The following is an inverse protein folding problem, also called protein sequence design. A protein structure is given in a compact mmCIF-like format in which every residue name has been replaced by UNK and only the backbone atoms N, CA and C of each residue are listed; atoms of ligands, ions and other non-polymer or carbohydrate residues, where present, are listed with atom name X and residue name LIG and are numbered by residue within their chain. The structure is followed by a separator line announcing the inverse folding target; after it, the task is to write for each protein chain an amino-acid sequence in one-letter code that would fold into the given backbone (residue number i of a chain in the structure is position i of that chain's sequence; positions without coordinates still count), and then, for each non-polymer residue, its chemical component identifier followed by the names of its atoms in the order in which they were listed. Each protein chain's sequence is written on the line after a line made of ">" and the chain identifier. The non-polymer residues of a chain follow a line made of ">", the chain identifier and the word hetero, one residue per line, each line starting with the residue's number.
data_IF_298604257026
#
_entry.id   IF_298604257026
#
_cell.length_a   1.000
_cell.length_b   1.000
_cell.length_c   1.000
_cell.angle_alpha   90.00
_cell.angle_beta   90.00
_cell.angle_gamma   90.00
#
_symmetry.space_group_name_H-M   'P 1'
#
loop_
_entity.id
_entity.type
_entity.pdbx_description
1 polymer ?
#
# COMPACT_ATOMS: atom_id res chain seq x y z
N UNK A 1 2.34 -38.06 55.21
CA UNK A 1 1.86 -37.59 54.01
C UNK A 1 1.17 -35.80 53.86
N UNK A 2 0.76 -35.53 54.84
CA UNK A 2 0.14 -34.17 55.27
C UNK A 2 1.62 -33.40 54.81
N UNK A 3 2.30 -33.07 54.94
CA UNK A 3 3.37 -32.16 54.65
C UNK A 3 3.86 -31.70 53.44
N UNK A 4 3.44 -32.86 52.68
CA UNK A 4 4.16 -32.71 51.53
C UNK A 4 3.00 -32.39 50.34
N UNK A 5 1.79 -32.21 50.70
CA UNK A 5 0.53 -31.96 49.85
C UNK A 5 0.54 -30.55 50.17
N UNK A 6 0.70 -29.96 51.59
CA UNK A 6 0.93 -28.23 51.57
C UNK A 6 2.04 -27.68 50.95
N UNK A 7 2.81 -27.91 50.53
CA UNK A 7 3.97 -28.00 49.67
C UNK A 7 3.91 -27.63 48.15
N UNK A 8 2.88 -28.46 47.29
CA UNK A 8 2.86 -28.58 46.42
C UNK A 8 1.60 -27.77 46.00
N UNK A 9 0.85 -27.61 46.56
CA UNK A 9 -0.42 -26.44 46.32
C UNK A 9 -0.07 -25.38 45.84
N UNK A 10 1.20 -24.06 46.54
CA UNK A 10 1.78 -22.95 46.44
C UNK A 10 2.64 -23.26 44.82
N UNK A 11 3.64 -24.34 44.40
CA UNK A 11 3.73 -24.79 43.60
C UNK A 11 3.00 -24.66 42.16
N UNK A 12 1.94 -25.30 42.52
CA UNK A 12 0.98 -25.13 41.32
C UNK A 12 0.54 -23.88 40.80
N UNK A 13 -0.56 -23.38 42.24
CA UNK A 13 -0.95 -21.99 42.00
C UNK A 13 0.40 -21.50 41.04
N UNK A 14 1.82 -21.06 41.45
CA UNK A 14 3.04 -19.94 40.97
C UNK A 14 2.90 -20.67 39.56
N UNK A 15 2.86 -22.13 39.08
CA UNK A 15 2.98 -22.00 37.92
C UNK A 15 1.60 -22.51 36.82
N UNK A 16 0.34 -21.66 37.24
CA UNK A 16 -0.56 -21.55 36.47
C UNK A 16 -1.00 -20.40 36.07
N UNK A 17 -0.38 -19.43 37.57
CA UNK A 17 -0.38 -17.93 36.76
C UNK A 17 0.41 -16.94 35.79
N UNK A 18 1.56 -18.31 35.21
CA UNK A 18 2.43 -17.08 34.72
C UNK A 18 2.25 -17.48 33.09
N UNK A 19 2.08 -18.63 33.04
CA UNK A 19 2.37 -19.47 31.68
C UNK A 19 0.76 -19.02 30.87
N UNK A 20 -0.48 -18.87 31.59
CA UNK A 20 -1.54 -19.25 30.96
C UNK A 20 -1.80 -17.09 30.63
N UNK A 21 -1.71 -16.34 31.27
CA UNK A 21 -1.94 -14.41 31.04
C UNK A 21 -0.97 -14.79 29.45
N UNK A 22 0.30 -14.96 29.71
CA UNK A 22 1.25 -14.75 28.20
C UNK A 22 0.65 -15.59 26.81
N UNK A 23 0.12 -16.29 27.15
CA UNK A 23 -0.55 -17.29 25.90
C UNK A 23 -1.82 -16.71 25.62
N UNK A 24 -2.05 -16.13 26.32
CA UNK A 24 -3.40 -15.24 25.94
C UNK A 24 -3.58 -13.99 25.15
N UNK A 25 -2.49 -12.87 25.83
CA UNK A 25 -2.07 -11.94 25.54
C UNK A 25 -1.78 -12.07 23.85
N UNK A 26 -0.72 -13.23 23.74
CA UNK A 26 -0.26 -13.46 22.63
C UNK A 26 -1.12 -14.20 21.40
N UNK A 27 -2.33 -14.72 22.14
CA UNK A 27 -3.52 -15.07 21.51
C UNK A 27 -4.49 -13.99 20.58
N UNK A 28 -4.35 -13.08 21.60
CA UNK A 28 -4.95 -11.65 21.70
C UNK A 28 -4.52 -11.13 20.26
N UNK A 29 -3.03 -10.65 20.46
CA UNK A 29 -2.66 -10.28 19.31
C UNK A 29 -2.16 -10.54 18.15
N UNK A 30 -2.32 -12.44 18.17
CA UNK A 30 -1.97 -12.80 16.68
C UNK A 30 -4.27 -12.63 16.09
N UNK A 31 -4.83 -12.70 17.01
CA UNK A 31 -6.32 -12.43 16.29
C UNK A 31 -6.46 -11.19 15.67
N UNK A 32 -5.94 -10.42 16.80
CA UNK A 32 -6.10 -8.84 16.20
C UNK A 32 -5.06 -8.15 15.01
N UNK A 33 -4.33 -8.96 14.95
CA UNK A 33 -3.51 -8.96 13.53
C UNK A 33 -3.81 -10.14 12.17
N UNK A 34 -4.93 -11.11 12.63
CA UNK A 34 -5.59 -11.75 11.53
C UNK A 34 -6.53 -10.67 10.74
N UNK A 35 -7.45 -10.15 12.02
CA UNK A 35 -8.16 -9.55 11.73
C UNK A 35 -8.19 -8.31 11.21
N UNK A 36 -7.12 -7.48 11.33
CA UNK A 36 -6.47 -6.48 10.79
C UNK A 36 -5.68 -6.36 9.27
N UNK A 37 -5.39 -7.69 9.57
CA UNK A 37 -4.50 -8.53 8.23
C UNK A 37 -5.65 -8.23 7.20
N UNK A 38 -6.74 -9.36 7.70
CA UNK A 38 -7.74 -9.49 6.19
C UNK A 38 -8.60 -8.41 6.02
N UNK A 39 -9.14 -7.35 7.15
CA UNK A 39 -9.74 -5.49 6.97
C UNK A 39 -8.54 -4.71 5.84
N UNK A 40 -7.66 -4.97 6.29
CA UNK A 40 -6.54 -3.75 5.29
C UNK A 40 -6.34 -4.68 3.92
N UNK A 41 -6.45 -5.96 3.66
CA UNK A 41 -6.19 -6.75 2.31
C UNK A 41 -7.65 -6.26 1.78
N UNK A 42 -8.37 -6.40 2.21
CA UNK A 42 -10.32 -6.51 1.59
C UNK A 42 -9.87 -4.85 1.29
N UNK A 43 -9.64 -3.93 1.98
CA UNK A 43 -9.56 -2.51 1.80
C UNK A 43 -8.87 -2.25 0.19
N UNK A 44 -7.41 -2.90 0.76
CA UNK A 44 -6.64 -2.41 -0.47
C UNK A 44 -7.25 -2.97 -1.61
N UNK A 45 -7.62 -4.22 -1.55
CA UNK A 45 -8.15 -5.13 -3.13
C UNK A 45 -9.37 -4.11 -4.14
N UNK A 46 -10.35 -3.81 -2.50
CA UNK A 46 -11.08 -2.45 -3.38
C UNK A 46 -10.90 -1.41 -3.98
N UNK A 47 -9.06 -1.09 -3.65
CA UNK A 47 -8.96 -0.06 -4.35
C UNK A 47 -8.82 -0.04 -5.79
N UNK A 48 -9.73 0.84 -6.54
CA UNK A 48 -9.84 0.95 -7.83
C UNK A 48 -8.52 1.83 -8.07
N UNK A 49 -8.09 1.34 -9.46
CA UNK A 49 -7.39 2.96 -10.20
C UNK A 49 -8.32 3.28 -11.56
N UNK A 50 -8.60 4.63 -11.36
CA UNK A 50 -9.19 5.70 -12.88
C UNK A 50 -8.15 5.86 -13.44
N UNK A 51 -8.20 5.56 -14.58
CA UNK A 51 -7.05 6.31 -15.13
C UNK A 51 -7.71 6.84 -16.62
N UNK A 52 -7.07 7.77 -17.09
CA UNK A 52 -7.49 8.67 -18.58
C UNK A 52 -6.18 8.90 -19.36
N UNK A 53 -5.88 8.74 -20.44
CA UNK A 53 -5.10 9.20 -21.19
C UNK A 53 -5.28 10.95 -22.20
N UNK A 54 -4.32 12.12 -21.69
CA UNK A 54 -4.57 12.96 -21.98
C UNK A 54 -3.40 13.18 -23.35
N UNK A 55 -3.60 14.11 -24.57
CA UNK A 55 -2.93 13.99 -25.89
C UNK A 55 -2.88 15.65 -25.64
N UNK A 56 -1.69 16.12 -25.99
CA UNK A 56 -1.53 17.28 -26.79
C UNK A 56 -0.59 17.57 -27.38
N UNK A 57 -0.55 18.78 -28.09
CA UNK A 57 0.49 19.53 -29.25
C UNK A 57 1.81 19.45 -28.78
N UNK A 58 3.06 19.08 -29.14
CA UNK A 58 3.82 19.77 -28.75
C UNK A 58 4.44 18.69 -27.54
N UNK A 59 5.68 19.70 -26.71
CA UNK A 59 6.25 18.61 -26.09
C UNK A 59 5.90 18.34 -24.31
N UNK A 60 4.60 18.69 -24.26
CA UNK A 60 4.04 18.50 -23.11
C UNK A 60 2.92 18.07 -23.46
N UNK A 61 2.28 17.37 -22.20
CA UNK A 61 1.05 16.65 -21.82
C UNK A 61 0.55 16.32 -20.41
N UNK A 62 0.14 17.29 -19.81
CA UNK A 62 -0.54 17.33 -18.43
C UNK A 62 -1.89 16.92 -18.00
N UNK A 63 -2.12 15.96 -17.04
CA UNK A 63 -2.91 15.01 -16.54
C UNK A 63 -3.36 16.18 -15.92
N UNK A 64 -5.30 16.40 -15.67
CA UNK A 64 -5.87 16.85 -15.05
C UNK A 64 -5.78 16.88 -13.42
N UNK A 65 -6.60 17.78 -12.76
CA UNK A 65 -6.28 17.59 -11.46
C UNK A 65 -6.65 16.11 -10.77
N UNK A 66 -5.96 16.44 -9.52
CA UNK A 66 -6.11 14.96 -8.74
C UNK A 66 -5.35 13.64 -9.88
N UNK A 67 -5.01 13.45 -11.05
CA UNK A 67 -4.38 12.28 -11.27
C UNK A 67 -2.92 12.68 -11.28
N UNK A 68 -2.09 11.59 -11.63
CA UNK A 68 -0.35 11.75 -11.24
C UNK A 68 -0.28 10.59 -12.62
N UNK A 69 1.02 11.07 -13.36
CA UNK A 69 1.33 10.49 -14.49
C UNK A 69 1.97 9.05 -14.06
N UNK A 70 1.62 8.48 -14.85
CA UNK A 70 2.30 6.44 -14.61
C UNK A 70 2.58 6.39 -15.63
N UNK A 71 2.74 7.30 -16.98
CA UNK A 71 3.33 6.89 -17.82
C UNK A 71 3.60 8.10 -19.16
N UNK A 72 4.43 7.96 -19.79
CA UNK A 72 4.49 9.08 -20.89
C UNK A 72 4.83 8.51 -22.24
N UNK A 73 4.15 9.28 -23.22
CA UNK A 73 4.32 8.30 -24.53
C UNK A 73 5.03 10.10 -25.41
N UNK A 74 5.56 9.94 -26.41
CA UNK A 74 5.96 10.94 -27.50
C UNK A 74 5.80 10.69 -29.15
N UNK A 75 5.51 11.72 -29.74
CA UNK A 75 5.27 11.31 -31.19
C UNK A 75 6.75 11.28 -31.83
N UNK A 76 6.38 11.35 -33.48
CA UNK A 76 7.88 10.83 -34.00
C UNK A 76 8.97 9.86 -33.51
N UNK A 77 8.30 8.87 -33.24
CA UNK A 77 9.74 7.50 -32.43
C UNK A 77 10.26 8.52 -31.19
N UNK A 78 10.33 9.43 -30.59
CA UNK A 78 10.65 9.71 -29.71
C UNK A 78 10.66 9.29 -28.22
N UNK A 79 12.06 8.68 -27.83
CA UNK A 79 12.11 7.48 -26.26
C UNK A 79 12.62 8.67 -25.19
N UNK A 80 12.74 9.64 -25.29
CA UNK A 80 13.36 10.69 -24.25
C UNK A 80 12.17 11.32 -23.14
N UNK A 81 12.05 10.68 -22.43
CA UNK A 81 11.13 11.66 -21.76
C UNK A 81 11.19 12.36 -20.08
N UNK A 82 10.84 13.43 -19.57
CA UNK A 82 10.56 13.22 -17.92
C UNK A 82 9.30 13.29 -17.57
N UNK A 83 8.84 13.47 -15.79
CA UNK A 83 7.54 13.70 -15.41
C UNK A 83 8.27 15.11 -14.47
N UNK A 84 7.51 15.99 -14.72
CA UNK A 84 7.40 17.50 -14.44
C UNK A 84 5.98 17.83 -13.34
N UNK A 85 6.57 17.90 -12.51
CA UNK A 85 5.78 18.09 -11.02
C UNK A 85 4.44 17.29 -10.63
N UNK A 86 5.32 15.65 -10.71
CA UNK A 86 4.37 14.25 -10.53
C UNK A 86 2.93 14.39 -11.75
N UNK A 87 2.64 15.50 -13.03
CA UNK A 87 1.38 15.77 -13.34
C UNK A 87 1.59 15.98 -14.87
N UNK A 88 3.00 16.24 -15.44
CA UNK A 88 3.09 17.07 -16.55
C UNK A 88 4.24 15.68 -17.20
N UNK A 89 4.16 15.43 -18.32
CA UNK A 89 4.98 14.67 -19.18
C UNK A 89 5.62 16.01 -20.32
N UNK A 90 6.98 15.68 -20.44
CA UNK A 90 8.13 16.15 -21.25
C UNK A 90 8.41 15.37 -21.76
N UNK A 91 8.40 15.46 -23.61
CA UNK A 91 9.17 15.06 -24.36
C UNK A 91 10.34 15.78 -24.57
N UNK A 92 12.07 15.39 -24.36
CA UNK A 92 13.11 15.93 -24.59
C UNK A 92 13.58 16.25 -25.94
N UNK A 93 12.93 15.32 -27.05
CA UNK A 93 13.54 15.46 -28.63
C UNK A 93 13.51 16.55 -28.94
N UNK A 94 13.79 17.04 -30.04
CA UNK A 94 13.72 18.46 -30.71
C UNK A 94 12.54 18.22 -31.91
N UNK A 95 11.37 19.24 -31.93
CA UNK A 95 10.17 18.80 -32.94
C UNK A 95 9.48 18.23 -32.45
N UNK A 96 8.70 17.85 -31.73
CA UNK A 96 7.59 17.48 -30.78
C UNK A 96 6.40 17.75 -31.65
N UNK A 97 5.71 16.88 -31.83
CA UNK A 97 4.45 17.15 -33.01
C UNK A 97 3.45 16.97 -32.11
N UNK A 98 3.59 15.93 -31.14
CA UNK A 98 2.48 15.25 -29.94
C UNK A 98 3.38 14.40 -28.95
N UNK A 99 2.50 14.93 -27.79
CA UNK A 99 2.72 14.18 -26.60
C UNK A 99 1.69 13.91 -26.06
N UNK A 100 2.06 12.79 -25.41
CA UNK A 100 0.53 12.11 -24.65
C UNK A 100 1.39 11.74 -23.02
N UNK A 101 0.11 11.85 -21.67
CA UNK A 101 0.45 11.47 -21.12
C UNK A 101 -0.73 10.01 -20.15
N UNK A 102 -0.57 9.00 -19.75
CA UNK A 102 -1.40 8.20 -19.08
C UNK A 102 -1.63 8.64 -17.51
N UNK A 103 -2.44 8.84 -17.04
CA UNK A 103 -3.02 10.09 -16.00
C UNK A 103 -3.87 9.21 -14.87
N UNK A 104 -3.34 8.14 -13.67
CA UNK A 104 -4.09 7.76 -13.19
C UNK A 104 -4.33 8.19 -12.10
N UNK A 105 -5.53 8.06 -10.92
CA UNK A 105 -5.71 8.26 -9.49
C UNK A 105 -6.07 7.19 -8.66
N UNK A 106 -5.84 6.90 -7.61
CA UNK A 106 -6.68 5.98 -6.47
C UNK A 106 -8.39 6.66 -6.65
N UNK A 107 -8.94 5.00 -7.10
CA UNK A 107 -10.42 5.41 -6.50
C UNK A 107 -10.81 4.98 -5.67
N UNK A 108 -11.41 5.31 -4.04
CA UNK A 108 -11.57 4.72 -3.05
C UNK A 108 -12.70 4.26 -3.29
#
# INVERSE_FOLDING_TARGET
>A
MKALCLLLLPVLGLLVSSKTLCSMEEAINERIQEVAGSLIFRAISSIGLECQSVTSRGDLATCPRGFAVTGCTCGSACGSWDVRAETTCHCQCAGMDWTGARCCRVQP
#
